data_IF_280258913311
#
_entry.id   IF_280258913311
#
_cell.length_a   1.000
_cell.length_b   1.000
_cell.length_c   1.000
_cell.angle_alpha   90.00
_cell.angle_beta   90.00
_cell.angle_gamma   90.00
#
_symmetry.space_group_name_H-M   'P 1'
#
loop_
_entity.id
_entity.type
_entity.pdbx_description
1 polymer ?
#
# COMPACT_ATOMS: atom_id res chain seq x y z
N UNK A 1 44.04 -40.57 -37.04
CA UNK A 1 42.60 -40.91 -37.58
C UNK A 1 41.73 -40.78 -36.53
N UNK A 2 40.64 -38.90 -36.51
CA UNK A 2 40.68 -38.26 -34.70
C UNK A 2 39.10 -39.35 -34.31
N UNK A 3 39.31 -39.84 -33.37
CA UNK A 3 38.30 -39.98 -32.94
C UNK A 3 37.80 -39.68 -31.46
N UNK A 4 38.88 -38.27 -30.38
CA UNK A 4 38.74 -38.70 -29.56
C UNK A 4 38.61 -36.80 -29.16
N UNK A 5 37.45 -36.10 -30.20
CA UNK A 5 37.21 -35.12 -29.91
C UNK A 5 35.69 -34.66 -30.18
N UNK A 6 35.01 -35.42 -29.60
CA UNK A 6 33.44 -35.88 -29.61
C UNK A 6 33.14 -35.81 -28.10
N UNK A 7 33.47 -35.44 -27.19
CA UNK A 7 32.48 -35.03 -26.19
C UNK A 7 31.29 -34.40 -26.40
N UNK A 8 30.27 -35.02 -26.14
CA UNK A 8 28.85 -34.48 -26.54
C UNK A 8 28.69 -33.22 -25.76
N UNK A 9 28.82 -32.16 -25.63
CA UNK A 9 28.21 -30.98 -24.86
C UNK A 9 27.07 -31.13 -24.74
N UNK A 10 26.55 -31.89 -23.63
CA UNK A 10 25.36 -32.04 -22.66
C UNK A 10 24.85 -30.34 -22.43
N UNK A 11 24.09 -30.29 -23.64
CA UNK A 11 23.25 -28.67 -24.26
C UNK A 11 22.21 -28.90 -23.22
N UNK A 12 22.24 -28.79 -21.76
CA UNK A 12 21.00 -28.54 -20.83
C UNK A 12 20.58 -27.19 -21.84
N UNK A 13 19.22 -27.27 -22.22
CA UNK A 13 18.94 -25.60 -22.62
C UNK A 13 18.58 -24.83 -21.22
N UNK A 14 19.10 -25.46 -20.36
CA UNK A 14 18.81 -24.46 -18.80
C UNK A 14 20.07 -23.66 -18.29
N UNK A 15 21.29 -24.58 -18.44
CA UNK A 15 22.93 -23.96 -18.32
C UNK A 15 22.67 -22.42 -18.89
N UNK A 16 22.23 -21.73 -19.70
CA UNK A 16 22.50 -21.14 -20.45
C UNK A 16 21.92 -19.59 -19.51
N UNK A 17 21.18 -19.92 -18.62
CA UNK A 17 20.08 -18.89 -18.22
C UNK A 17 20.70 -18.60 -16.80
N UNK A 18 21.16 -17.27 -16.83
CA UNK A 18 20.74 -16.29 -15.73
C UNK A 18 19.72 -16.63 -14.23
N UNK A 19 19.64 -16.94 -13.39
CA UNK A 19 18.37 -16.91 -12.64
C UNK A 19 18.24 -16.24 -12.07
N UNK A 20 16.77 -15.33 -12.40
CA UNK A 20 16.46 -14.20 -11.68
C UNK A 20 16.20 -14.29 -10.66
N UNK A 21 17.03 -13.63 -9.38
CA UNK A 21 16.66 -13.48 -7.91
C UNK A 21 16.02 -12.70 -7.43
N UNK A 22 15.58 -12.28 -7.02
CA UNK A 22 14.80 -10.98 -5.94
C UNK A 22 15.88 -10.35 -5.37
N UNK A 23 16.52 -9.30 -5.93
CA UNK A 23 17.60 -8.47 -5.41
C UNK A 23 17.21 -7.62 -4.21
N UNK A 24 16.22 -7.74 -4.08
CA UNK A 24 15.80 -6.72 -2.97
C UNK A 24 14.29 -6.73 -2.83
N UNK A 25 14.01 -7.55 -1.58
CA UNK A 25 12.58 -7.81 -1.23
C UNK A 25 12.57 -7.09 -0.03
N UNK A 26 11.21 -6.43 -0.03
CA UNK A 26 10.80 -5.73 0.67
C UNK A 26 9.85 -6.18 2.06
N UNK A 27 9.29 -5.98 3.00
CA UNK A 27 8.87 -6.61 4.01
C UNK A 27 7.22 -7.34 3.66
N UNK A 28 7.55 -8.60 3.32
CA UNK A 28 6.06 -9.50 3.21
C UNK A 28 5.05 -8.99 4.15
N UNK A 29 4.24 -8.60 3.44
CA UNK A 29 2.76 -8.30 4.15
C UNK A 29 2.09 -9.58 4.50
N UNK A 30 1.37 -9.43 5.73
CA UNK A 30 0.50 -10.67 6.61
C UNK A 30 -0.38 -10.78 5.43
N UNK A 31 -1.43 -12.13 5.52
CA UNK A 31 -2.48 -12.30 4.93
C UNK A 31 -3.94 -11.22 4.99
N UNK A 32 -3.82 -10.47 6.36
CA UNK A 32 -4.89 -9.91 6.69
C UNK A 32 -4.58 -8.64 6.05
N UNK A 33 -3.16 -8.17 5.91
CA UNK A 33 -2.45 -6.59 5.34
C UNK A 33 -3.31 -6.71 4.19
N UNK A 34 -2.54 -7.78 3.65
CA UNK A 34 -3.39 -8.00 1.96
C UNK A 34 -4.46 -7.54 1.70
N UNK A 35 -5.22 -8.63 1.97
CA UNK A 35 -6.81 -8.23 2.51
C UNK A 35 -7.58 -7.04 2.40
N UNK A 36 -6.45 -6.22 3.76
CA UNK A 36 -6.67 -4.91 4.01
C UNK A 36 -7.46 -4.09 2.61
N UNK A 37 -5.63 -4.48 1.92
CA UNK A 37 -5.20 -3.09 1.21
C UNK A 37 -6.28 -3.66 -0.07
N UNK A 38 -7.21 -4.89 -0.49
CA UNK A 38 -7.45 -5.11 -1.78
C UNK A 38 -8.98 -5.10 -1.60
N UNK A 39 -9.36 -5.21 -0.06
CA UNK A 39 -10.40 -4.16 0.14
C UNK A 39 -10.71 -3.15 -0.03
N UNK A 40 -9.51 -1.71 0.13
CA UNK A 40 -9.63 -0.41 -0.40
C UNK A 40 -9.64 -0.56 -1.67
N UNK A 41 -8.67 -1.00 -2.59
CA UNK A 41 -8.64 -1.18 -3.73
C UNK A 41 -9.89 -1.30 -4.42
N UNK A 42 -10.50 -2.73 -4.15
CA UNK A 42 -11.91 -2.64 -4.49
C UNK A 42 -13.11 -1.51 -4.06
N UNK A 43 -12.62 -0.90 -3.32
CA UNK A 43 -13.72 0.29 -2.35
C UNK A 43 -14.77 -0.82 -1.92
N UNK A 44 -14.46 -1.19 -0.92
CA UNK A 44 -15.23 -1.81 0.21
C UNK A 44 -15.40 -1.52 1.36
N UNK A 45 -16.28 -0.27 1.14
CA UNK A 45 -16.29 -0.18 3.17
C UNK A 45 -16.71 -1.00 3.76
N UNK A 46 -17.52 -1.89 4.07
CA UNK A 46 -17.67 -2.39 5.26
C UNK A 46 -16.43 -3.35 5.44
N UNK A 47 -15.88 -3.98 4.47
CA UNK A 47 -14.84 -5.13 4.75
C UNK A 47 -13.47 -3.91 5.66
N UNK A 48 -13.11 -2.79 5.05
CA UNK A 48 -12.28 -1.84 5.31
C UNK A 48 -12.54 -1.68 6.75
N UNK A 49 -13.57 -0.89 7.40
CA UNK A 49 -14.48 -0.61 8.57
C UNK A 49 -13.89 -1.85 9.35
N UNK A 50 -14.64 -3.41 9.02
CA UNK A 50 -14.40 -4.11 9.89
C UNK A 50 -12.64 -4.56 10.16
N UNK A 51 -12.06 -4.35 9.26
CA UNK A 51 -10.31 -4.59 9.84
C UNK A 51 -9.80 -3.35 10.55
N UNK A 52 -10.31 -2.05 9.88
CA UNK A 52 -10.11 -0.98 10.91
C UNK A 52 -10.68 -1.20 12.93
N UNK A 53 -11.94 -2.06 12.51
CA UNK A 53 -12.20 -2.09 14.40
C UNK A 53 -11.63 -2.98 15.11
N UNK A 54 -10.97 -4.47 14.38
CA UNK A 54 -10.43 -5.42 14.67
C UNK A 54 -9.09 -4.96 14.62
N UNK A 55 -8.26 -4.22 14.13
CA UNK A 55 -6.64 -3.56 14.10
C UNK A 55 -7.09 -2.46 15.66
N UNK A 56 -8.00 -2.00 15.80
CA UNK A 56 -7.68 -1.33 17.31
C UNK A 56 -8.20 -2.41 18.66
N UNK A 57 -8.97 -3.34 17.87
CA UNK A 57 -8.95 -4.09 19.78
C UNK A 57 -7.72 -5.43 19.85
N UNK A 58 -7.69 -5.92 18.39
CA UNK A 58 -6.25 -6.98 18.79
C UNK A 58 -4.96 -6.35 18.21
N UNK A 59 -4.81 -5.53 17.59
CA UNK A 59 -3.18 -4.92 16.95
C UNK A 59 -2.72 -5.92 16.07
N UNK A 60 -3.67 -6.96 15.29
CA UNK A 60 -3.29 -7.58 14.40
C UNK A 60 -2.55 -6.90 13.09
N UNK A 61 -3.45 -5.92 12.17
CA UNK A 61 -3.12 -5.23 11.19
C UNK A 61 -2.50 -3.85 11.17
N UNK A 62 -1.53 -3.46 11.02
CA UNK A 62 -0.81 -2.20 10.79
C UNK A 62 -2.06 -1.70 9.88
N UNK A 63 -2.39 -0.33 10.49
CA UNK A 63 -2.83 0.34 9.43
C UNK A 63 -2.45 1.23 8.56
N UNK A 64 -0.93 1.57 8.75
CA UNK A 64 -0.18 2.18 7.71
C UNK A 64 0.88 1.32 6.88
N UNK A 65 0.20 -0.03 6.32
CA UNK A 65 1.00 -1.06 5.88
C UNK A 65 0.58 -0.46 4.14
N UNK A 66 2.01 -1.02 3.55
CA UNK A 66 2.52 -0.53 2.30
C UNK A 66 2.68 -1.78 1.19
N UNK A 67 1.84 -1.55 -0.02
CA UNK A 67 1.71 -2.42 -0.67
C UNK A 67 3.37 -2.97 -1.33
N UNK A 68 3.76 -3.80 -2.09
CA UNK A 68 4.93 -4.27 -2.53
C UNK A 68 5.10 -3.00 -3.56
N UNK A 69 4.38 -1.64 -4.09
CA UNK A 69 4.39 -0.78 -5.09
C UNK A 69 4.70 0.28 -4.03
N UNK A 70 4.54 0.48 -2.70
CA UNK A 70 5.06 1.75 -2.17
C UNK A 70 3.74 2.55 -1.46
N UNK A 71 1.90 1.97 -1.79
CA UNK A 71 1.70 2.70 -2.38
C UNK A 71 1.03 2.41 -0.51
N UNK A 72 0.47 3.21 -0.10
CA UNK A 72 -0.41 3.46 1.49
C UNK A 72 -1.75 2.62 0.66
N UNK A 73 -2.96 2.91 2.06
CA UNK A 73 -4.49 1.87 2.06
C UNK A 73 -4.72 3.69 1.71
N UNK A 74 -4.05 4.82 2.25
CA UNK A 74 -5.01 6.35 1.65
C UNK A 74 -4.62 6.53 -0.12
N UNK A 75 -3.21 6.91 -0.25
CA UNK A 75 -3.07 6.71 -1.72
C UNK A 75 -3.92 5.95 -2.43
N UNK A 76 -4.37 4.62 -2.07
CA UNK A 76 -5.01 4.20 -2.89
C UNK A 76 -6.59 4.55 -2.75
N UNK A 77 -6.86 4.86 -2.16
CA UNK A 77 -8.45 5.51 -2.06
C UNK A 77 -8.23 6.70 -2.62
N UNK A 78 -7.58 7.60 -2.82
CA UNK A 78 -7.11 8.51 -3.64
C UNK A 78 -7.17 8.34 -5.05
N UNK A 79 -6.51 7.05 -4.85
CA UNK A 79 -6.40 6.70 -6.58
C UNK A 79 -7.37 6.70 -6.95
N UNK A 80 -8.30 5.67 -6.38
CA UNK A 80 -9.82 5.78 -7.03
C UNK A 80 -11.17 6.52 -6.40
N UNK A 81 -10.58 7.39 -6.41
CA UNK A 81 -11.15 8.90 -5.97
C UNK A 81 -12.27 8.23 -5.13
N UNK A 82 -12.19 7.60 -4.16
CA UNK A 82 -13.62 6.72 -2.60
C UNK A 82 -13.08 7.65 -1.78
N UNK A 83 -13.69 8.76 -1.87
CA UNK A 83 -14.04 9.89 -0.20
C UNK A 83 -14.77 8.98 0.65
N UNK A 84 -15.74 7.98 0.54
CA UNK A 84 -16.04 7.65 1.82
C UNK A 84 -15.06 6.94 2.43
N UNK A 85 -14.07 5.78 1.66
CA UNK A 85 -13.43 5.23 2.50
C UNK A 85 -11.95 6.43 3.00
N UNK A 86 -12.23 7.47 2.12
CA UNK A 86 -10.67 8.45 2.97
C UNK A 86 -11.09 9.06 4.11
N UNK A 87 -12.75 9.44 4.06
CA UNK A 87 -12.84 9.72 5.28
C UNK A 87 -12.91 8.69 6.98
N UNK A 88 -13.45 7.68 6.54
CA UNK A 88 -13.07 6.84 7.62
C UNK A 88 -11.45 6.13 7.59
N UNK A 89 -10.46 6.07 6.73
CA UNK A 89 -9.26 6.25 7.18
C UNK A 89 -8.72 7.31 8.08
N UNK A 90 -8.95 8.59 8.06
CA UNK A 90 -8.74 10.01 8.41
C UNK A 90 -9.55 9.71 9.84
N UNK A 91 -10.32 9.49 9.83
CA UNK A 91 -11.35 9.23 11.60
C UNK A 91 -10.00 8.28 12.47
N UNK A 92 -9.64 7.18 11.62
CA UNK A 92 -8.68 6.48 12.88
C UNK A 92 -7.31 6.58 12.61
N UNK A 93 -6.86 8.01 12.41
CA UNK A 93 -5.69 8.94 12.36
C UNK A 93 -4.31 8.18 11.95
N UNK A 94 -4.79 7.77 10.15
CA UNK A 94 -3.95 7.34 9.80
C UNK A 94 -2.96 8.28 9.16
N UNK A 95 -1.57 7.73 9.07
CA UNK A 95 -0.74 8.26 8.29
C UNK A 95 -0.98 9.07 7.21
N UNK A 96 -1.10 10.69 6.95
CA UNK A 96 -0.93 11.13 5.81
C UNK A 96 0.46 11.45 4.89
N UNK A 97 1.49 11.60 5.26
CA UNK A 97 2.70 11.64 4.72
C UNK A 97 2.76 12.49 3.34
N UNK A 98 3.24 11.90 2.45
CA UNK A 98 2.29 13.16 0.93
C UNK A 98 1.23 13.03 0.25
N UNK A 99 0.58 12.16 0.91
CA UNK A 99 -1.40 12.30 0.47
C UNK A 99 -1.52 13.24 -0.01
N UNK A 100 -1.25 14.50 0.75
CA UNK A 100 -1.52 15.64 -0.01
C UNK A 100 -1.31 16.24 -1.25
N UNK A 101 0.38 16.40 -1.29
CA UNK A 101 1.08 16.06 -2.75
C UNK A 101 0.56 15.42 -3.98
N UNK A 102 0.16 13.76 -3.77
CA UNK A 102 -0.72 13.12 -4.21
C UNK A 102 -1.39 13.24 -4.88
N UNK A 103 -2.73 13.90 -4.00
CA UNK A 103 -3.89 14.14 -4.62
C UNK A 103 -4.10 15.57 -5.75
N UNK A 104 -3.04 16.58 -5.19
CA UNK A 104 -3.01 17.78 -5.91
C UNK A 104 -2.30 17.17 -7.47
N UNK A 105 -1.18 15.99 -6.80
CA UNK A 105 -0.84 15.49 -8.93
C UNK A 105 -1.81 14.82 -9.59
N UNK A 106 -3.13 14.22 -9.00
CA UNK A 106 -3.96 13.50 -9.33
C UNK A 106 -5.16 14.24 -9.91
N UNK A 107 -5.00 15.75 -9.37
CA UNK A 107 -6.18 17.07 -9.64
C UNK A 107 -7.55 16.49 -8.96
N UNK A 108 -7.28 15.32 -7.52
CA UNK A 108 -8.76 15.05 -7.17
C UNK A 108 -9.03 15.89 -6.58
N UNK A 109 -10.19 16.88 -6.50
CA UNK A 109 -10.89 18.13 -6.01
C UNK A 109 -11.15 17.65 -4.67
N UNK A 110 -11.97 16.65 -4.30
CA UNK A 110 -12.94 16.15 -3.51
C UNK A 110 -11.64 16.25 -2.25
N UNK A 111 -10.44 15.15 -2.89
CA UNK A 111 -9.56 14.47 -1.92
C UNK A 111 -8.53 15.77 -1.24
N UNK A 112 -8.33 17.00 -1.95
CA UNK A 112 -7.54 17.65 -1.17
C UNK A 112 -8.44 18.23 -0.25
N UNK A 113 -9.59 18.81 -0.62
CA UNK A 113 -10.53 19.64 0.10
C UNK A 113 -10.81 18.73 1.60
N UNK A 114 -11.39 17.37 1.64
CA UNK A 114 -10.93 16.61 3.25
C UNK A 114 -9.16 16.27 3.39
N UNK A 115 -8.81 16.24 2.73
CA UNK A 115 -7.21 16.48 3.92
C UNK A 115 -6.78 17.51 3.93
N UNK A 116 -7.35 18.86 4.10
CA UNK A 116 -7.15 20.09 3.98
C UNK A 116 -7.73 20.62 5.52
N UNK A 117 -8.89 19.84 5.43
CA UNK A 117 -10.43 20.06 6.40
C UNK A 117 -9.71 19.12 7.48
N UNK A 118 -9.53 18.11 7.29
CA UNK A 118 -8.72 17.21 8.87
C UNK A 118 -7.49 18.29 9.16
N UNK A 119 -6.44 18.48 8.34
CA UNK A 119 -5.58 19.23 9.04
C UNK A 119 -5.84 20.24 9.81
N UNK A 120 -6.94 20.88 9.29
CA UNK A 120 -7.39 22.04 10.22
C UNK A 120 -7.84 22.09 11.54
N UNK A 121 -8.79 20.65 11.66
CA UNK A 121 -9.04 19.98 12.54
C UNK A 121 -8.23 19.75 13.70
N UNK A 122 -7.26 19.00 13.17
CA UNK A 122 -5.88 18.82 14.12
C UNK A 122 -5.33 19.88 14.70
N UNK A 123 -4.57 20.59 13.58
CA UNK A 123 -3.85 22.14 14.45
C UNK A 123 -4.79 23.01 15.07
N UNK A 124 -6.32 22.81 15.12
CA UNK A 124 -6.62 23.57 16.06
C UNK A 124 -7.23 23.34 17.54
N UNK A 125 -6.86 21.70 18.03
CA UNK A 125 -6.57 21.33 19.07
C UNK A 125 -5.39 21.34 19.85
N UNK A 126 -4.46 22.06 19.16
CA UNK A 126 -3.51 21.86 19.94
C UNK A 126 -3.61 23.28 20.82
N UNK A 127 -4.05 24.29 19.87
CA UNK A 127 -4.15 25.99 20.47
C UNK A 127 -4.57 25.79 21.44
N UNK A 128 -5.67 25.01 21.91
CA UNK A 128 -6.99 25.73 23.52
C UNK A 128 -6.21 24.82 24.60
N UNK A 129 -4.92 25.02 24.85
CA UNK A 129 -4.65 24.64 25.75
C UNK A 129 -3.53 25.41 26.17
N UNK A 130 -3.56 26.57 26.63
CA UNK A 130 -3.22 27.40 27.35
C UNK A 130 -3.96 27.93 28.50
#
# INVERSE_FOLDING_TARGET
MAQLYYKKVNYSPYRDRIPLQIVRAEVELSLEEKAYLSAVEKGDYASVKHSLVEAEIYYNININCMDPLGRSALLIAIENENLEIMELLLSHSIYVGDALLYAIRKEVVGAVELLLNYKKRNGEKQVSQE
#
